data_IF_894009322475
#
_entry.id   IF_894009322475
#
_cell.length_a   1.000
_cell.length_b   1.000
_cell.length_c   1.000
_cell.angle_alpha   90.00
_cell.angle_beta   90.00
_cell.angle_gamma   90.00
#
_symmetry.space_group_name_H-M   'P 1'
#
loop_
_entity.id
_entity.type
_entity.pdbx_description
1 polymer ?
#
# COMPACT_ATOMS: atom_id res chain seq x y z
N UNK A 1 7.55 2.30 -6.93
CA UNK A 1 6.99 2.21 -6.13
C UNK A 1 6.16 3.71 -6.11
N UNK A 2 6.92 4.76 -5.37
CA UNK A 2 6.96 6.16 -5.87
C UNK A 2 7.18 7.26 -6.45
N UNK A 3 7.76 6.62 -7.37
CA UNK A 3 7.83 7.36 -9.16
C UNK A 3 6.07 8.29 -9.34
N UNK A 4 6.45 9.57 -9.54
CA UNK A 4 5.46 10.66 -9.49
C UNK A 4 4.46 10.38 -10.65
N UNK A 5 5.21 9.27 -11.80
CA UNK A 5 4.31 9.18 -12.97
C UNK A 5 3.98 7.47 -13.13
N UNK A 6 4.60 6.87 -12.49
CA UNK A 6 5.07 5.19 -12.66
C UNK A 6 3.91 4.89 -11.45
N UNK A 7 4.24 5.65 -10.26
CA UNK A 7 4.54 4.96 -9.17
C UNK A 7 2.53 4.86 -8.63
N UNK A 8 2.64 4.15 -7.13
CA UNK A 8 1.12 4.18 -6.61
C UNK A 8 0.25 5.55 -6.90
N UNK A 9 -1.18 5.46 -6.99
CA UNK A 9 -1.84 6.53 -6.92
C UNK A 9 -1.65 7.22 -5.20
N UNK A 10 -0.91 8.07 -4.66
CA UNK A 10 -1.22 8.86 -3.00
C UNK A 10 -2.07 9.37 -3.37
N UNK A 11 -2.74 9.59 -2.47
CA UNK A 11 -4.05 10.83 -2.03
C UNK A 11 -3.91 11.21 -0.50
N UNK A 12 -4.64 12.44 -0.64
CA UNK A 12 -4.96 12.40 0.81
C UNK A 12 -7.33 12.25 0.80
N UNK A 13 -7.09 11.59 1.91
CA UNK A 13 -8.58 11.09 2.07
C UNK A 13 -8.89 11.72 3.38
N UNK A 14 -10.39 12.50 3.29
CA UNK A 14 -10.89 12.89 4.20
C UNK A 14 -12.29 11.72 4.72
N UNK A 15 -12.27 11.81 5.95
CA UNK A 15 -12.98 10.51 7.11
C UNK A 15 -13.71 11.62 7.20
N UNK A 16 -14.76 11.72 8.18
CA UNK A 16 -16.17 12.38 9.46
C UNK A 16 -15.26 13.26 10.15
N UNK A 17 -14.14 13.00 10.94
CA UNK A 17 -13.21 13.23 12.08
C UNK A 17 -11.88 13.70 12.03
N UNK A 18 -11.26 13.48 10.63
CA UNK A 18 -9.98 13.81 10.54
C UNK A 18 -9.39 13.55 8.65
N UNK A 19 -8.47 14.21 8.49
CA UNK A 19 -7.73 13.95 7.05
C UNK A 19 -6.72 13.10 7.18
N UNK A 20 -6.44 12.15 6.20
CA UNK A 20 -5.49 10.96 6.54
C UNK A 20 -4.67 11.47 4.94
N UNK A 21 -3.32 11.81 5.01
CA UNK A 21 -2.44 12.39 4.11
C UNK A 21 -1.68 11.18 3.47
N UNK A 22 -1.39 11.21 2.70
CA UNK A 22 -0.58 10.22 2.10
C UNK A 22 -0.96 8.52 2.08
N UNK A 23 -2.14 8.13 1.19
CA UNK A 23 -2.47 6.82 1.82
C UNK A 23 -2.31 6.45 0.34
N UNK A 24 -2.10 4.97 0.29
CA UNK A 24 -2.85 4.29 -1.02
C UNK A 24 -4.05 3.30 -0.52
N UNK A 25 -4.52 2.62 -1.65
CA UNK A 25 -5.43 1.33 -1.17
C UNK A 25 -4.36 0.06 -1.36
N UNK A 26 -4.78 -0.77 -1.05
CA UNK A 26 -4.19 -2.41 -0.94
C UNK A 26 -4.75 -2.85 -2.38
N UNK A 27 -5.87 -2.78 -3.41
CA UNK A 27 -6.44 -2.63 -4.35
C UNK A 27 -5.55 -1.79 -5.42
N UNK A 28 -5.05 -0.68 -5.42
CA UNK A 28 -3.61 -0.07 -5.79
C UNK A 28 -2.67 -0.92 -6.05
N UNK A 29 -2.07 -1.06 -4.71
CA UNK A 29 -1.34 -1.64 -4.23
C UNK A 29 -0.81 -3.50 -5.25
N UNK A 30 -1.89 -4.01 -5.05
CA UNK A 30 -1.96 -5.23 -5.85
C UNK A 30 -2.08 -4.91 -7.17
N UNK A 31 -2.60 -4.09 -7.63
CA UNK A 31 -2.93 -4.03 -9.29
C UNK A 31 -1.07 -3.36 -9.85
N UNK A 32 -0.94 -2.62 -9.76
CA UNK A 32 0.77 -1.77 -9.42
C UNK A 32 1.93 -2.91 -9.60
N UNK A 33 1.85 -4.01 -8.54
CA UNK A 33 2.93 -5.28 -8.71
C UNK A 33 2.56 -6.31 -9.27
N UNK A 34 1.04 -6.71 -9.84
CA UNK A 34 0.90 -7.25 -10.80
C UNK A 34 1.26 -6.65 -12.54
N UNK A 35 0.98 -5.41 -12.62
CA UNK A 35 1.74 -4.48 -13.69
C UNK A 35 3.14 -4.47 -13.84
N UNK A 36 3.68 -4.08 -12.80
CA UNK A 36 5.08 -3.66 -12.59
C UNK A 36 6.14 -4.76 -12.80
N UNK A 37 5.66 -5.88 -11.97
CA UNK A 37 6.52 -6.45 -12.19
C UNK A 37 5.71 -7.97 -12.98
N UNK A 38 5.11 -7.86 -13.97
CA UNK A 38 4.48 -9.02 -14.26
C UNK A 38 4.28 -10.44 -13.97
N UNK A 39 3.56 -9.90 -13.05
CA UNK A 39 3.01 -10.84 -11.92
C UNK A 39 2.02 -11.30 -12.56
N UNK A 40 1.16 -12.55 -13.17
CA UNK A 40 0.20 -13.07 -13.34
C UNK A 40 -1.26 -13.38 -12.19
N UNK A 41 -0.92 -14.29 -11.39
CA UNK A 41 -1.63 -14.54 -10.20
C UNK A 41 -1.69 -13.55 -9.67
N UNK A 42 -2.87 -13.38 -9.15
CA UNK A 42 -3.40 -12.14 -8.23
C UNK A 42 -2.84 -12.88 -6.68
N UNK A 43 -3.03 -14.12 -6.56
CA UNK A 43 -2.96 -14.88 -5.31
C UNK A 43 -1.15 -14.37 -5.09
N UNK A 44 -0.19 -14.60 -5.75
CA UNK A 44 1.41 -14.35 -5.68
C UNK A 44 1.40 -12.80 -5.22
N UNK A 45 0.63 -11.91 -6.30
CA UNK A 45 0.71 -10.24 -5.69
C UNK A 45 0.38 -10.08 -4.71
N UNK A 46 -0.89 -10.87 -4.18
CA UNK A 46 -1.09 -10.44 -2.74
C UNK A 46 0.29 -10.90 -1.53
N UNK A 47 0.30 -12.06 -2.07
CA UNK A 47 1.70 -12.96 -0.88
C UNK A 47 2.98 -12.02 -1.20
N UNK A 48 3.24 -11.27 -2.36
CA UNK A 48 4.70 -10.63 -2.26
C UNK A 48 4.22 -8.91 -1.32
N UNK A 49 2.77 -8.59 -1.58
CA UNK A 49 2.71 -7.22 -1.14
C UNK A 49 2.78 -7.54 0.69
N UNK A 50 2.27 -8.89 0.75
CA UNK A 50 2.46 -9.17 2.57
C UNK A 50 3.91 -9.05 2.95
N UNK A 51 4.73 -9.85 2.07
CA UNK A 51 5.97 -9.80 2.67
C UNK A 51 6.72 -7.58 2.81
N UNK A 52 6.29 -7.53 1.72
CA UNK A 52 6.92 -6.34 1.68
C UNK A 52 6.13 -5.22 3.13
N UNK A 53 4.62 -5.50 3.08
CA UNK A 53 4.30 -5.33 4.81
C UNK A 53 4.77 -5.84 5.99
N UNK A 54 5.52 -7.26 5.79
CA UNK A 54 5.86 -7.92 7.48
C UNK A 54 7.30 -7.60 7.13
N UNK A 55 7.86 -6.95 6.23
CA UNK A 55 8.97 -6.23 6.25
C UNK A 55 9.15 -4.66 6.28
N UNK A 56 7.82 -4.16 7.07
CA UNK A 56 8.03 -2.76 7.37
C UNK A 56 7.85 -1.44 6.40
N UNK A 57 7.59 -2.19 4.91
CA UNK A 57 7.84 -1.31 4.17
C UNK A 57 6.13 -0.22 4.03
N UNK A 58 5.57 -1.02 4.05
CA UNK A 58 3.86 -0.59 4.13
C UNK A 58 2.86 -0.97 4.77
N UNK A 59 2.52 -0.19 5.57
CA UNK A 59 1.73 -0.11 6.94
C UNK A 59 0.41 0.16 6.80
N UNK A 60 -0.72 -0.78 7.52
CA UNK A 60 -2.08 -0.57 7.63
C UNK A 60 -2.04 0.82 8.30
N UNK A 61 -2.72 1.61 7.99
CA UNK A 61 -3.81 2.91 9.05
C UNK A 61 -4.28 1.86 10.30
N UNK A 62 -5.48 1.65 9.69
CA UNK A 62 -6.03 1.41 10.53
C UNK A 62 -6.04 0.04 11.86
N UNK A 63 -5.20 -1.10 11.41
CA UNK A 63 -4.99 -2.14 11.74
C UNK A 63 -3.30 -2.59 12.04
N UNK A 64 -3.17 -3.36 13.17
CA UNK A 64 -1.49 -4.07 13.71
C UNK A 64 -1.19 -4.78 13.21
N UNK A 65 -1.83 -5.52 12.07
CA UNK A 65 -2.04 -6.75 11.43
C UNK A 65 -1.02 -6.40 10.30
N UNK A 66 0.22 -6.67 10.04
CA UNK A 66 1.13 -5.80 9.08
C UNK A 66 1.16 -7.45 7.71
N UNK A 67 -0.22 -6.97 7.18
CA UNK A 67 -0.51 -7.77 5.69
C UNK A 67 -1.63 -6.54 5.14
N UNK A 68 -1.37 -6.87 3.70
CA UNK A 68 -2.30 -6.27 2.58
C UNK A 68 -3.60 -7.38 2.13
N UNK A 69 -4.41 -6.56 2.62
CA UNK A 69 -5.83 -6.95 1.42
C UNK A 69 -6.19 -6.32 -0.08
N UNK A 70 -6.58 -6.97 -0.18
CA UNK A 70 -7.01 -6.72 -2.34
C UNK A 70 -7.77 -6.09 -1.92
N UNK A 71 -8.31 -4.71 -1.64
CA UNK A 71 -9.18 -4.16 -1.24
C UNK A 71 -9.56 -2.28 -1.14
N UNK A 72 -10.19 -1.69 -0.64
CA UNK A 72 -10.12 -0.49 -0.38
C UNK A 72 -9.88 0.14 0.94
N UNK A 73 -8.67 -1.06 1.52
CA UNK A 73 -8.07 -0.96 2.96
C UNK A 73 -6.90 0.31 3.00
N UNK A 74 -6.38 1.69 3.78
CA UNK A 74 -5.53 1.81 3.25
C UNK A 74 -4.57 2.14 3.92
N UNK A 75 -2.99 1.92 3.44
CA UNK A 75 -1.92 1.83 3.58
C UNK A 75 -1.05 3.05 3.60
N UNK A 76 0.05 3.29 4.15
CA UNK A 76 1.37 4.63 3.71
C UNK A 76 2.26 3.55 3.68
N UNK A 77 3.48 4.09 3.28
CA UNK A 77 4.93 3.72 2.94
C UNK A 77 5.62 4.33 4.37
N UNK A 78 6.25 3.25 5.17
CA UNK A 78 6.74 3.74 5.95
C UNK A 78 8.02 4.53 5.71
N UNK A 79 8.44 5.85 6.39
CA UNK A 79 9.14 6.60 6.43
C UNK A 79 10.12 6.49 7.19
N UNK A 80 11.58 6.77 7.11
CA UNK A 80 12.20 6.80 8.07
C UNK A 80 12.04 8.40 8.72
N UNK A 81 12.09 8.90 10.05
CA UNK A 81 12.52 9.41 10.75
C UNK A 81 13.62 9.17 11.02
N UNK A 82 14.62 9.54 10.83
CA UNK A 82 15.82 9.76 11.15
C UNK A 82 16.03 11.43 12.48
N UNK A 83 15.76 10.18 13.78
CA UNK A 83 16.25 11.35 14.93
C UNK A 83 17.26 12.43 15.04
#
# INVERSE_FOLDING_TARGET
>A
MQDENTGLPIKSVKSFMSKIPSVLTGGDLIQWVLKTLDVEDTAEAVHLANLMSSHGYILPIEDHVLTVKNDGTFYRFQVFIFL
#
